data_IF_689967304932
#
_entry.id   IF_689967304932
#
_cell.length_a   1.000
_cell.length_b   1.000
_cell.length_c   1.000
_cell.angle_alpha   90.00
_cell.angle_beta   90.00
_cell.angle_gamma   90.00
#
_symmetry.space_group_name_H-M   'P 1'
#
loop_
_entity.id
_entity.type
_entity.pdbx_description
1 polymer ?
#
# COMPACT_ATOMS: atom_id res chain seq x y z
N UNK A 1 -4.36 -11.43 -12.92
CA UNK A 1 -4.56 -9.62 -12.41
C UNK A 1 -2.76 -9.56 -13.73
N UNK A 2 -2.80 -8.19 -14.01
CA UNK A 2 -1.84 -7.59 -14.71
C UNK A 2 -0.32 -8.06 -14.24
N UNK A 3 -0.21 -7.98 -13.13
CA UNK A 3 1.82 -8.06 -12.84
C UNK A 3 1.53 -9.60 -12.40
N UNK A 4 1.22 -10.41 -12.09
CA UNK A 4 1.41 -11.65 -11.73
C UNK A 4 1.85 -12.77 -13.20
N UNK A 5 1.59 -12.73 -14.35
CA UNK A 5 2.20 -13.22 -15.44
C UNK A 5 3.79 -12.26 -15.86
N UNK A 6 4.25 -10.90 -15.36
CA UNK A 6 5.58 -10.76 -15.49
C UNK A 6 5.94 -11.23 -14.43
N UNK A 7 5.31 -11.13 -12.70
CA UNK A 7 6.31 -11.73 -11.98
C UNK A 7 6.86 -13.14 -12.17
N UNK A 8 5.84 -13.81 -13.01
CA UNK A 8 6.51 -15.65 -13.00
C UNK A 8 7.29 -15.58 -14.49
N UNK A 9 6.80 -14.85 -15.86
CA UNK A 9 8.45 -14.22 -16.22
C UNK A 9 9.29 -14.05 -15.70
N UNK A 10 9.63 -12.90 -15.11
CA UNK A 10 10.57 -12.99 -14.43
C UNK A 10 11.29 -14.00 -13.51
N UNK A 11 10.16 -14.24 -12.69
CA UNK A 11 11.03 -16.21 -12.24
C UNK A 11 11.11 -16.85 -12.94
N UNK A 12 10.96 -16.39 -14.33
CA UNK A 12 11.28 -17.91 -15.29
C UNK A 12 12.56 -17.85 -15.81
N UNK A 13 13.25 -16.77 -15.77
CA UNK A 13 14.18 -16.02 -16.51
C UNK A 13 15.30 -15.58 -15.32
N UNK A 14 14.95 -16.17 -14.42
CA UNK A 14 16.39 -15.98 -13.25
C UNK A 14 16.18 -14.73 -12.84
N UNK A 15 15.21 -13.66 -12.61
CA UNK A 15 14.86 -12.69 -11.85
C UNK A 15 14.62 -13.08 -10.94
N UNK A 16 14.82 -11.76 -9.68
CA UNK A 16 14.47 -12.06 -8.26
C UNK A 16 12.99 -10.36 -8.18
N UNK A 17 11.56 -10.94 -7.59
CA UNK A 17 11.01 -10.24 -7.64
C UNK A 17 11.04 -10.01 -5.84
N UNK A 18 10.93 -8.01 -5.79
CA UNK A 18 11.28 -7.85 -4.43
C UNK A 18 9.82 -6.80 -3.82
N UNK A 19 9.31 -7.15 -3.20
CA UNK A 19 7.95 -5.92 -3.09
C UNK A 19 8.33 -5.15 -1.48
N UNK A 20 7.54 -3.87 -1.60
CA UNK A 20 7.49 -3.21 -0.37
C UNK A 20 5.89 -2.63 -0.34
N UNK A 21 5.49 -3.35 0.41
CA UNK A 21 3.63 -3.38 0.94
C UNK A 21 3.68 -2.57 2.36
N UNK A 22 3.22 -1.18 1.94
CA UNK A 22 2.89 0.11 2.84
C UNK A 22 1.37 0.17 2.74
N UNK A 23 0.77 -0.17 4.31
CA UNK A 23 -0.52 -0.53 4.50
C UNK A 23 -0.83 0.82 5.34
N UNK A 24 -1.94 0.49 5.78
CA UNK A 24 -3.07 1.77 6.73
C UNK A 24 -4.27 1.06 7.22
N UNK A 25 -4.50 0.91 8.66
CA UNK A 25 -5.06 0.09 9.29
C UNK A 25 -6.29 0.00 9.39
N UNK A 26 -6.94 1.18 9.01
CA UNK A 26 -8.20 1.73 9.12
C UNK A 26 -8.93 2.73 7.55
N UNK A 27 -9.92 2.24 6.81
CA UNK A 27 -10.53 2.75 5.77
C UNK A 27 -10.45 4.42 6.04
N UNK A 28 -11.26 4.78 7.05
CA UNK A 28 -11.50 6.25 7.34
C UNK A 28 -9.97 7.35 7.49
N UNK A 29 -9.18 6.68 7.81
CA UNK A 29 -7.28 7.37 7.86
C UNK A 29 -7.13 7.65 6.08
N UNK A 30 -7.26 6.73 5.26
CA UNK A 30 -7.20 7.15 4.23
C UNK A 30 -7.18 7.75 3.15
N UNK A 31 -9.07 8.22 3.73
CA UNK A 31 -10.38 9.13 3.16
C UNK A 31 -9.48 10.43 4.08
N UNK A 32 -9.31 10.47 5.17
CA UNK A 32 -8.97 11.38 5.86
C UNK A 32 -7.84 12.07 5.27
N UNK A 33 -6.76 11.16 5.26
CA UNK A 33 -5.46 11.68 4.88
C UNK A 33 -5.52 12.08 3.18
N UNK A 34 -6.50 11.89 2.29
CA UNK A 34 -6.40 12.38 1.24
C UNK A 34 -7.36 14.09 1.56
N UNK A 35 -8.58 14.03 2.12
CA UNK A 35 -8.60 15.13 2.67
C UNK A 35 -7.87 16.04 3.06
N UNK A 36 -7.04 16.05 4.01
CA UNK A 36 -5.96 16.72 4.30
C UNK A 36 -4.94 17.54 3.37
N UNK A 37 -4.76 16.06 2.14
CA UNK A 37 -4.11 16.78 1.27
C UNK A 37 -4.98 17.82 0.22
N UNK A 38 -5.83 17.75 0.25
CA UNK A 38 -6.74 18.45 -0.79
C UNK A 38 -6.31 19.76 -0.06
N UNK A 39 -7.02 19.94 1.31
CA UNK A 39 -7.08 21.52 2.05
C UNK A 39 -5.81 21.98 1.86
N UNK A 40 -4.32 20.95 1.76
CA UNK A 40 -3.03 21.03 1.51
C UNK A 40 -2.77 21.86 -0.08
N UNK A 41 -3.55 21.92 -0.93
CA UNK A 41 -3.72 22.33 -2.48
C UNK A 41 -3.39 20.68 -3.06
N UNK A 42 -3.35 19.80 -2.64
CA UNK A 42 -3.11 18.52 -3.59
C UNK A 42 -4.21 18.06 -4.41
N UNK A 43 -3.58 16.84 -5.15
CA UNK A 43 -5.49 16.23 -6.35
C UNK A 43 -5.77 15.41 -4.86
N UNK A 44 -7.39 15.51 -5.67
CA UNK A 44 -8.47 14.84 -4.95
C UNK A 44 -8.67 13.39 -5.34
N UNK A 45 -8.99 12.63 -4.69
CA UNK A 45 -9.53 11.59 -5.35
C UNK A 45 -11.18 11.20 -4.77
N UNK A 46 -12.04 10.63 -5.44
CA UNK A 46 -12.99 10.25 -4.73
C UNK A 46 -13.67 8.85 -3.99
N UNK A 47 -14.33 9.20 -2.76
CA UNK A 47 -14.23 8.22 -1.56
C UNK A 47 -14.37 7.12 -1.94
N UNK A 48 -15.21 6.51 -2.70
CA UNK A 48 -15.40 5.29 -3.45
C UNK A 48 -14.59 4.47 -4.48
N UNK A 49 -13.50 5.41 -4.52
CA UNK A 49 -12.35 4.85 -5.63
C UNK A 49 -11.16 4.72 -4.36
N UNK A 50 -10.84 5.80 -3.23
CA UNK A 50 -9.91 5.18 -2.24
C UNK A 50 -10.43 4.27 -1.51
N UNK A 51 -11.60 3.87 -1.28
CA UNK A 51 -11.78 2.50 -0.61
C UNK A 51 -11.84 1.15 -1.82
N UNK A 52 -12.79 1.53 -3.17
CA UNK A 52 -12.70 0.11 -3.45
C UNK A 52 -11.24 -0.14 -3.60
N UNK A 53 -10.05 0.97 -3.85
CA UNK A 53 -8.55 0.65 -4.52
C UNK A 53 -7.43 -0.17 -2.91
N UNK A 54 -8.47 0.49 -1.73
CA UNK A 54 -7.75 -0.24 -0.52
C UNK A 54 -8.37 -1.84 -0.37
N UNK A 55 -9.86 -1.83 -0.77
CA UNK A 55 -10.11 -3.55 -0.69
C UNK A 55 -9.38 -4.46 -2.06
N UNK A 56 -9.46 -3.81 -3.24
CA UNK A 56 -8.04 -4.47 -4.07
C UNK A 56 -7.13 -4.89 -3.58
N UNK A 57 -6.52 -3.42 -2.62
CA UNK A 57 -5.14 -4.08 -3.08
C UNK A 57 -4.49 -5.54 -1.45
N UNK A 58 -5.67 -4.80 -0.36
CA UNK A 58 -5.69 -5.85 0.43
C UNK A 58 -5.91 -7.23 -0.07
N UNK A 59 -6.96 -7.57 -0.63
CA UNK A 59 -7.05 -8.88 -1.65
C UNK A 59 -5.91 -9.03 -2.60
N UNK A 60 -5.20 -8.41 -3.14
CA UNK A 60 -4.20 -9.14 -4.33
C UNK A 60 -2.70 -9.18 -2.99
N UNK A 61 -2.36 -8.29 -2.00
CA UNK A 61 -1.34 -8.12 -1.40
C UNK A 61 -0.79 -10.00 -1.33
N UNK A 62 -1.73 -10.75 -0.61
CA UNK A 62 -1.52 -12.48 -0.13
C UNK A 62 -0.73 -12.99 -1.48
N UNK A 63 -1.48 -12.92 -2.88
CA UNK A 63 -0.59 -13.31 -3.96
C UNK A 63 0.52 -12.89 -4.39
N UNK A 64 0.65 -11.67 -4.25
CA UNK A 64 2.02 -10.93 -4.61
C UNK A 64 3.19 -11.19 -3.77
N UNK A 65 2.53 -11.36 -1.99
CA UNK A 65 3.37 -11.59 -0.93
C UNK A 65 4.33 -13.21 -1.06
N UNK A 66 3.10 -13.77 -2.07
CA UNK A 66 3.63 -15.43 -2.19
C UNK A 66 4.49 -15.05 -3.43
N UNK A 67 4.85 -14.95 -4.27
CA UNK A 67 5.64 -14.96 -5.08
C UNK A 67 7.11 -13.75 -5.15
N UNK A 68 7.15 -12.71 -4.14
CA UNK A 68 7.90 -12.49 -3.70
C UNK A 68 9.40 -13.03 -3.23
N UNK A 69 10.28 -12.87 -3.68
CA UNK A 69 11.70 -13.67 -3.11
C UNK A 69 11.86 -12.56 -1.87
N UNK A 70 11.78 -11.37 -2.01
CA UNK A 70 11.80 -10.74 -0.79
C UNK A 70 10.47 -9.57 -0.39
N UNK A 71 10.27 -9.49 0.71
CA UNK A 71 9.05 -8.69 1.45
C UNK A 71 9.50 -7.78 2.22
N UNK A 72 9.09 -6.14 2.18
CA UNK A 72 9.13 -5.53 3.65
C UNK A 72 7.59 -5.19 4.12
N UNK A 73 7.14 -5.15 4.84
CA UNK A 73 5.83 -5.32 4.83
C UNK A 73 5.93 -3.83 6.00
N UNK A 74 4.83 -2.68 5.92
CA UNK A 74 5.58 -1.12 6.51
C UNK A 74 3.75 -1.04 7.28
N UNK A 75 3.52 -1.00 8.07
CA UNK A 75 2.18 0.01 8.72
C UNK A 75 2.23 1.11 9.02
N UNK A 76 1.83 1.91 8.13
CA UNK A 76 1.73 3.79 8.09
C UNK A 76 0.76 4.75 8.80
N UNK A 77 -0.02 3.24 9.78
CA UNK A 77 -1.16 4.12 10.71
C UNK A 77 -0.99 5.25 11.66
N UNK A 78 0.35 5.00 12.50
CA UNK A 78 0.59 6.06 13.27
C UNK A 78 1.33 7.34 13.21
N UNK A 79 1.16 8.43 13.66
CA UNK A 79 1.63 9.54 13.47
C UNK A 79 2.21 10.46 14.86
N UNK A 80 3.10 10.81 14.84
CA UNK A 80 3.88 11.79 16.21
C UNK A 80 2.63 12.78 16.34
N UNK A 81 2.53 12.24 17.66
CA UNK A 81 1.53 13.35 18.66
C UNK A 81 2.09 14.77 18.55
N UNK A 82 1.60 15.83 18.31
CA UNK A 82 0.98 17.04 17.75
C UNK A 82 1.87 17.53 16.54
N UNK A 83 2.54 16.67 15.54
CA UNK A 83 2.97 17.15 14.57
C UNK A 83 2.44 16.47 13.01
N UNK A 84 1.47 15.58 13.20
CA UNK A 84 1.18 14.71 11.58
C UNK A 84 1.70 13.92 11.31
N UNK A 85 3.23 13.82 11.21
CA UNK A 85 4.23 12.90 10.89
C UNK A 85 4.01 11.29 10.62
N UNK A 86 3.74 11.21 10.04
CA UNK A 86 3.94 9.66 9.76
C UNK A 86 5.29 8.97 10.68
N UNK A 87 4.36 7.94 11.23
CA UNK A 87 5.55 6.94 12.15
C UNK A 87 5.12 5.29 11.40
N UNK A 88 5.89 5.46 10.90
CA UNK A 88 5.90 3.83 10.28
C UNK A 88 6.44 3.06 10.62
N UNK A 89 5.71 1.53 11.08
CA UNK A 89 6.31 0.45 11.85
C UNK A 89 6.16 -0.74 11.06
N UNK A 90 7.91 -1.35 10.61
CA UNK A 90 8.29 -2.29 10.32
C UNK A 90 6.87 -3.46 10.60
N UNK A 91 6.58 -4.42 10.00
CA UNK A 91 5.84 -5.46 10.26
C UNK A 91 6.26 -6.46 10.32
N UNK A 92 7.15 -6.91 8.80
CA UNK A 92 7.77 -8.10 8.59
C UNK A 92 8.54 -7.57 7.22
#
# INVERSE_FOLDING_TARGET
MKFFDLIDLARRIGRRFGIVYVTVEIADLNVARVAHRVALGGHDVPQDRILSRREASYANFPEFARRADAGLVIDNSLTERGTHRPQPRVLA
#
